data_IF_800006003873
#
_entry.id   IF_800006003873
#
_cell.length_a   1.000
_cell.length_b   1.000
_cell.length_c   1.000
_cell.angle_alpha   90.00
_cell.angle_beta   90.00
_cell.angle_gamma   90.00
#
_symmetry.space_group_name_H-M   'P 1'
#
loop_
_entity.id
_entity.type
_entity.pdbx_description
1 polymer ?
#
# COMPACT_ATOMS: atom_id res chain seq x y z
N UNK A 1 8.10 9.50 0.03
CA UNK A 1 9.10 9.75 1.29
C UNK A 1 8.45 9.77 2.57
N UNK A 2 8.27 10.31 3.31
CA UNK A 2 7.54 10.20 4.86
C UNK A 2 6.44 9.74 4.66
N UNK A 3 5.21 9.61 3.83
CA UNK A 3 4.15 8.85 3.77
C UNK A 3 4.28 7.27 3.86
N UNK A 4 5.20 7.56 3.17
CA UNK A 4 5.76 5.86 2.59
C UNK A 4 6.31 4.93 3.75
N UNK A 5 7.17 5.99 4.37
CA UNK A 5 8.17 5.17 5.51
C UNK A 5 6.80 5.02 7.21
N UNK A 6 6.46 6.22 7.06
CA UNK A 6 5.03 5.71 8.00
C UNK A 6 4.07 4.92 7.58
N UNK A 7 3.93 4.35 6.53
CA UNK A 7 3.29 3.28 5.74
C UNK A 7 3.76 2.11 6.18
N UNK A 8 5.15 1.71 5.99
CA UNK A 8 6.01 1.00 6.14
C UNK A 8 5.72 0.33 7.55
N UNK A 9 5.76 1.57 8.14
CA UNK A 9 6.36 0.98 9.92
C UNK A 9 5.07 0.86 10.43
N UNK A 10 3.52 1.45 9.76
CA UNK A 10 2.81 0.63 10.74
C UNK A 10 2.32 -0.94 9.90
N UNK A 11 2.49 -0.81 8.72
CA UNK A 11 2.38 -2.28 8.11
C UNK A 11 3.57 -3.36 8.94
N UNK A 12 4.90 -2.80 9.00
CA UNK A 12 5.31 -3.93 10.18
C UNK A 12 4.98 -4.19 11.31
N UNK A 13 3.79 -3.30 12.18
CA UNK A 13 3.23 -3.17 13.46
C UNK A 13 1.97 -3.95 12.96
N UNK A 14 1.63 -4.53 12.10
CA UNK A 14 0.13 -4.93 11.56
C UNK A 14 -0.35 -4.14 11.92
N UNK A 15 -0.39 -2.97 12.06
CA UNK A 15 -1.56 -1.61 12.40
C UNK A 15 -2.45 -1.22 11.33
N UNK A 16 -3.37 -1.87 10.82
CA UNK A 16 -4.25 -1.90 10.02
C UNK A 16 -5.05 -0.08 9.81
N UNK A 17 -5.57 0.07 10.90
CA UNK A 17 -6.31 1.37 10.71
C UNK A 17 -5.20 2.24 10.47
N UNK A 18 -4.16 2.39 11.40
CA UNK A 18 -3.07 3.12 10.60
C UNK A 18 -2.42 3.31 9.25
N UNK A 19 -2.20 2.23 8.54
CA UNK A 19 -1.91 1.37 7.43
C UNK A 19 -3.04 2.42 6.30
N UNK A 20 -4.36 2.03 6.61
CA UNK A 20 -5.28 2.09 5.80
C UNK A 20 -5.71 3.51 5.78
N UNK A 21 -5.64 4.48 6.96
CA UNK A 21 -5.83 6.25 6.67
C UNK A 21 -4.98 6.57 6.15
N UNK A 22 -3.52 5.96 6.32
CA UNK A 22 -1.66 6.69 5.33
C UNK A 22 -1.93 6.23 3.95
N UNK A 23 -2.96 5.26 3.83
CA UNK A 23 -2.92 5.16 2.18
C UNK A 23 -3.89 5.88 1.68
N UNK A 24 -4.93 6.54 2.54
CA UNK A 24 -6.67 7.06 2.39
C UNK A 24 -5.47 8.55 1.72
N UNK A 25 -4.44 8.92 2.59
CA UNK A 25 -3.69 10.21 2.45
C UNK A 25 -2.78 10.49 1.43
N UNK A 26 -2.44 8.93 1.13
CA UNK A 26 -1.72 9.00 -0.35
C UNK A 26 -2.60 9.11 -1.30
N UNK A 27 -3.44 8.92 -1.52
CA UNK A 27 -4.85 8.43 -2.48
C UNK A 27 -5.05 9.99 -3.02
N UNK A 28 -5.45 10.50 -1.72
CA UNK A 28 -5.93 11.86 -1.55
C UNK A 28 -4.89 12.80 -2.33
N UNK A 29 -3.74 13.07 -2.24
CA UNK A 29 -2.96 13.76 -1.77
C UNK A 29 -2.32 13.48 -3.54
N UNK A 30 -1.86 12.10 -4.70
CA UNK A 30 -1.37 12.17 -5.31
C UNK A 30 -2.56 12.01 -6.44
N UNK A 31 -2.27 11.92 -7.60
CA UNK A 31 -3.29 10.63 -8.82
C UNK A 31 -3.06 9.12 -8.88
N UNK A 32 -3.70 8.89 -9.12
CA UNK A 32 -3.20 7.26 -8.80
C UNK A 32 -1.94 6.90 -9.50
N UNK A 33 -1.87 7.64 -10.79
CA UNK A 33 -0.71 6.99 -11.50
C UNK A 33 1.05 7.51 -10.21
N UNK A 34 0.52 8.85 -9.88
CA UNK A 34 1.88 9.31 -8.98
C UNK A 34 1.84 8.25 -7.76
N UNK A 35 0.94 7.75 -7.13
CA UNK A 35 0.58 7.33 -5.75
C UNK A 35 1.16 5.62 -6.23
N UNK A 36 0.90 5.18 -7.42
CA UNK A 36 1.45 3.50 -7.01
C UNK A 36 2.77 3.86 -7.68
N UNK A 37 3.21 4.61 -8.64
CA UNK A 37 4.08 5.00 -8.78
C UNK A 37 5.17 5.52 -8.02
N UNK A 38 5.61 6.35 -7.43
CA UNK A 38 6.26 6.86 -6.15
C UNK A 38 5.71 6.39 -4.66
N UNK A 39 4.90 5.56 -4.60
CA UNK A 39 4.07 5.12 -3.17
C UNK A 39 4.32 4.02 -3.05
N UNK A 40 3.18 3.10 -3.70
CA UNK A 40 3.59 1.79 -3.65
C UNK A 40 4.49 1.35 -4.04
N UNK A 41 4.93 1.48 -5.28
CA UNK A 41 5.79 0.59 -6.04
C UNK A 41 7.17 -0.24 -5.11
N UNK A 42 7.59 1.71 -4.59
CA UNK A 42 8.68 1.68 -4.24
C UNK A 42 8.43 0.92 -2.62
N UNK A 43 7.49 1.17 -2.12
CA UNK A 43 6.97 0.39 -0.68
C UNK A 43 7.37 -1.24 -1.10
N UNK A 44 6.61 -1.75 -2.01
CA UNK A 44 6.99 -3.08 -2.01
C UNK A 44 7.96 -3.92 -2.85
N UNK A 45 8.89 -2.76 -3.10
CA UNK A 45 10.29 -3.04 -3.87
C UNK A 45 11.36 -3.04 -2.49
N UNK A 46 11.18 -2.31 -1.60
CA UNK A 46 11.38 -2.13 -0.31
C UNK A 46 11.20 -3.32 0.57
N UNK A 47 10.38 -3.62 0.56
CA UNK A 47 9.48 -4.52 1.46
C UNK A 47 10.47 -6.16 1.05
N UNK A 48 10.31 -6.19 -0.02
CA UNK A 48 10.84 -7.24 -0.82
C UNK A 48 12.07 -7.41 -0.78
N UNK A 49 13.41 -6.54 -0.62
CA UNK A 49 14.73 -6.49 0.02
C UNK A 49 14.59 -6.36 1.47
N UNK A 50 13.37 -6.34 1.94
CA UNK A 50 13.76 -6.24 3.03
C UNK A 50 13.79 -7.71 3.53
N UNK A 51 12.51 -8.19 2.70
CA UNK A 51 12.33 -10.11 2.91
C UNK A 51 13.34 -10.92 3.07
N UNK A 52 14.52 -10.38 2.08
CA UNK A 52 15.63 -11.33 1.13
C UNK A 52 16.49 -10.93 2.18
N UNK A 53 16.87 -9.99 2.72
CA UNK A 53 17.85 -10.03 4.06
C UNK A 53 17.25 -10.15 5.57
N UNK A 54 15.98 -11.16 5.37
CA UNK A 54 15.54 -11.38 6.44
C UNK A 54 15.01 -10.41 7.43
N UNK A 55 14.91 -9.14 7.19
CA UNK A 55 14.47 -8.12 8.01
C UNK A 55 12.92 -8.12 7.97
N UNK A 56 11.99 -8.50 7.13
CA UNK A 56 10.51 -8.74 7.42
C UNK A 56 10.14 -10.27 7.20
N UNK A 57 8.93 -10.84 7.66
CA UNK A 57 8.57 -12.08 8.02
C UNK A 57 7.96 -11.98 6.56
N UNK A 58 7.56 -13.38 6.30
CA UNK A 58 6.48 -13.33 5.54
C UNK A 58 5.10 -13.45 5.99
N UNK A 59 4.76 -13.42 6.89
CA UNK A 59 3.40 -12.43 7.98
C UNK A 59 2.97 -10.94 7.52
N UNK A 60 4.47 -11.00 7.58
CA UNK A 60 4.27 -9.27 7.43
C UNK A 60 4.14 -8.87 6.15
N UNK A 61 5.27 -9.40 5.08
CA UNK A 61 5.24 -8.89 3.37
C UNK A 61 3.67 -9.21 3.14
N UNK A 62 2.99 -10.27 3.47
CA UNK A 62 2.01 -11.27 2.92
C UNK A 62 0.38 -9.74 3.39
N UNK A 63 0.78 -9.34 4.77
CA UNK A 63 0.13 -8.35 5.09
C UNK A 63 -0.24 -7.05 4.40
N UNK A 64 0.81 -6.72 4.16
CA UNK A 64 0.93 -5.37 3.49
C UNK A 64 1.05 -5.56 1.80
N UNK A 65 0.94 -6.71 1.34
CA UNK A 65 0.61 -7.21 -0.04
C UNK A 65 -1.03 -7.35 -0.14
N UNK A 66 -1.47 -7.92 1.00
CA UNK A 66 -3.10 -7.87 1.17
C UNK A 66 -3.97 -7.07 1.13
N UNK A 67 -3.41 -5.47 1.86
CA UNK A 67 -3.53 -4.92 2.39
C UNK A 67 -3.79 -3.82 0.90
N UNK A 68 -2.96 -3.48 0.38
CA UNK A 68 -2.58 -2.92 -1.27
C UNK A 68 -3.43 -3.51 -2.27
N UNK A 69 -3.37 -5.00 -2.00
CA UNK A 69 -4.35 -5.43 -3.12
C UNK A 69 -5.59 -5.11 -2.94
N UNK A 70 -6.20 -5.55 -1.61
CA UNK A 70 -7.83 -4.89 -1.34
C UNK A 70 -7.65 -3.24 -1.56
N UNK A 71 -6.97 -2.46 -1.60
CA UNK A 71 -7.45 -1.28 -2.02
C UNK A 71 -7.23 -0.69 -3.76
N UNK A 72 -6.05 -1.71 -4.26
CA UNK A 72 -6.74 -1.46 -5.35
C UNK A 72 -7.83 -2.14 -6.44
N UNK A 73 -8.45 -3.26 -5.67
CA UNK A 73 -9.09 -3.95 -6.07
C UNK A 73 -10.97 -3.09 -6.13
N UNK A 74 -10.57 -2.13 -4.71
CA UNK A 74 -12.11 -1.45 -4.18
C UNK A 74 -12.01 -0.82 -5.37
N UNK A 75 -10.87 0.26 -5.43
CA UNK A 75 -10.64 1.11 -6.84
C UNK A 75 -11.38 0.81 -8.22
N UNK A 76 -11.00 -0.05 -8.60
CA UNK A 76 -10.83 -1.36 -9.52
C UNK A 76 -12.37 -1.73 -9.86
N UNK A 77 -13.25 -1.81 -8.81
CA UNK A 77 -14.69 -2.25 -8.52
C UNK A 77 -15.37 -0.84 -8.69
N UNK A 78 -14.90 0.34 -8.22
CA UNK A 78 -15.22 1.54 -8.33
C UNK A 78 -15.68 2.52 -9.65
N UNK A 79 -14.24 2.08 -10.12
CA UNK A 79 -14.04 2.32 -11.89
C UNK A 79 -15.43 1.86 -12.80
N UNK A 80 -15.32 0.26 -12.47
CA UNK A 80 -16.39 -0.56 -13.11
C UNK A 80 -17.78 -0.05 -13.18
N UNK A 81 -18.22 -0.10 -11.52
CA UNK A 81 -19.47 0.56 -10.95
C UNK A 81 -19.81 2.30 -11.71
N UNK A 82 -19.42 2.63 -11.89
CA UNK A 82 -18.99 4.36 -12.02
C UNK A 82 -19.17 4.53 -13.65
N UNK A 83 -18.28 3.56 -14.26
CA UNK A 83 -17.89 3.93 -15.89
C UNK A 83 -18.88 2.88 -16.34
N UNK A 84 -20.20 2.22 -15.90
CA UNK A 84 -21.51 1.23 -16.08
C UNK A 84 -21.98 2.67 -16.68
N UNK A 85 -23.02 1.69 -17.53
CA UNK A 85 -23.79 2.74 -18.58
C UNK A 85 -24.55 3.23 -17.68
#
# INVERSE_FOLDING_TARGET
>A
AELRARLLEAALAYDEPAADALLDRVLAAFTLDTALGEVVVPLLSDLGSRWERGEVTIAQEHFVTNLVRGRLLALARGWGDGAGP
#
